data_IF_092111757965
#
_entry.id   IF_092111757965
#
_cell.length_a   1.000
_cell.length_b   1.000
_cell.length_c   1.000
_cell.angle_alpha   90.00
_cell.angle_beta   90.00
_cell.angle_gamma   90.00
#
_symmetry.space_group_name_H-M   'P 1'
#
loop_
_entity.id
_entity.type
_entity.pdbx_description
1 polymer ?
#
# COMPACT_ATOMS: atom_id res chain seq x y z
N UNK A 1 53.41 61.79 -44.58
CA UNK A 1 52.12 61.64 -45.15
C UNK A 1 51.42 60.57 -44.61
N UNK A 2 51.01 60.69 -43.20
CA UNK A 2 50.22 59.79 -42.63
C UNK A 2 48.71 59.81 -42.77
N UNK A 3 48.32 58.32 -43.14
CA UNK A 3 47.07 57.49 -43.48
C UNK A 3 46.83 57.24 -42.19
N UNK A 4 45.49 57.27 -41.41
CA UNK A 4 45.53 56.68 -40.21
C UNK A 4 44.49 55.71 -40.82
N UNK A 5 44.55 54.70 -40.56
CA UNK A 5 43.25 53.83 -41.26
C UNK A 5 41.96 53.68 -39.69
N UNK A 6 40.62 53.31 -39.72
CA UNK A 6 40.17 53.51 -38.96
C UNK A 6 39.45 52.12 -38.88
N UNK A 7 39.35 51.38 -38.37
CA UNK A 7 38.99 50.00 -38.33
C UNK A 7 37.93 50.04 -37.67
N UNK A 8 36.68 49.98 -37.82
CA UNK A 8 35.18 49.64 -37.76
C UNK A 8 35.15 48.32 -36.82
N UNK A 9 34.99 48.41 -35.24
CA UNK A 9 34.66 47.18 -34.78
C UNK A 9 33.15 46.95 -34.74
N UNK A 10 32.40 45.90 -35.33
CA UNK A 10 31.15 45.78 -35.55
C UNK A 10 31.15 44.60 -34.43
N UNK A 11 30.38 45.27 -33.61
CA UNK A 11 29.88 43.99 -32.25
C UNK A 11 28.99 43.14 -32.57
N UNK A 12 28.54 42.39 -33.00
CA UNK A 12 27.90 41.38 -33.55
C UNK A 12 27.28 40.84 -31.65
N UNK A 13 26.01 41.11 -31.61
CA UNK A 13 24.82 41.27 -30.41
C UNK A 13 24.64 39.65 -30.88
N UNK A 14 24.81 38.32 -30.38
CA UNK A 14 24.60 37.63 -30.17
C UNK A 14 23.18 37.55 -29.10
N UNK A 15 22.25 37.35 -29.32
CA UNK A 15 21.13 37.21 -28.45
C UNK A 15 20.94 35.84 -28.56
N UNK A 16 21.18 35.55 -27.52
CA UNK A 16 20.63 33.78 -26.51
C UNK A 16 19.54 33.93 -26.17
N UNK A 17 18.46 33.69 -26.98
CA UNK A 17 17.30 33.30 -26.52
C UNK A 17 17.58 32.18 -25.74
N UNK A 18 17.20 32.06 -24.40
CA UNK A 18 17.22 31.27 -23.11
C UNK A 18 15.79 30.60 -23.77
N UNK A 19 15.39 29.58 -23.69
CA UNK A 19 14.31 28.88 -23.84
C UNK A 19 13.98 29.08 -21.96
N UNK A 20 13.61 29.38 -21.52
CA UNK A 20 12.71 29.12 -20.40
C UNK A 20 11.98 27.76 -20.24
N UNK A 21 12.90 26.33 -20.38
CA UNK A 21 11.41 25.11 -19.89
C UNK A 21 10.73 25.70 -19.10
N UNK A 22 9.91 26.18 -19.10
CA UNK A 22 8.69 26.10 -17.81
C UNK A 22 8.23 24.59 -17.66
N UNK A 23 9.14 23.79 -16.87
CA UNK A 23 8.29 22.68 -16.37
C UNK A 23 7.19 23.73 -15.65
N UNK A 24 5.76 23.13 -15.98
CA UNK A 24 4.69 23.42 -15.25
C UNK A 24 4.96 22.51 -14.34
N UNK A 25 4.94 22.83 -12.85
CA UNK A 25 4.44 22.30 -11.82
C UNK A 25 3.71 21.31 -11.87
N UNK A 26 3.92 19.85 -11.72
CA UNK A 26 2.49 18.86 -11.80
C UNK A 26 1.44 19.34 -11.04
N UNK A 27 0.16 19.14 -11.24
CA UNK A 27 -1.15 19.57 -10.73
C UNK A 27 -1.70 18.50 -10.05
N UNK A 28 -1.96 18.72 -8.50
CA UNK A 28 -2.77 17.53 -8.25
C UNK A 28 -4.22 17.49 -8.25
N UNK A 29 -4.24 15.71 -8.37
CA UNK A 29 -5.67 15.44 -8.77
C UNK A 29 -7.14 16.00 -7.99
N UNK A 30 -6.36 16.18 -6.95
CA UNK A 30 -7.73 17.30 -6.26
C UNK A 30 -8.21 18.31 -6.68
N UNK A 31 -7.04 19.05 -7.33
CA UNK A 31 -7.38 20.72 -8.11
C UNK A 31 -7.47 20.47 -9.30
N UNK A 32 -7.92 19.59 -10.35
CA UNK A 32 -8.25 19.40 -11.48
C UNK A 32 -9.99 19.62 -11.44
N UNK A 33 -10.28 19.97 -12.70
CA UNK A 33 -11.56 19.35 -13.34
C UNK A 33 -11.97 18.20 -13.91
N UNK A 34 -12.23 16.93 -13.43
CA UNK A 34 -12.19 15.68 -13.59
C UNK A 34 -13.27 16.17 -14.86
N UNK A 35 -13.12 15.25 -16.32
CA UNK A 35 -13.98 15.51 -17.42
C UNK A 35 -14.23 13.52 -17.22
N UNK A 36 -14.92 13.50 -18.70
CA UNK A 36 -15.25 11.92 -18.68
C UNK A 36 -14.29 11.40 -20.47
N UNK A 37 -13.52 10.97 -19.77
CA UNK A 37 -12.44 10.15 -21.07
C UNK A 37 -13.39 9.52 -21.88
N UNK A 38 -12.72 9.26 -23.05
CA UNK A 38 -13.20 8.56 -24.61
C UNK A 38 -13.47 7.07 -24.09
N UNK A 39 -13.19 6.34 -23.23
CA UNK A 39 -13.43 4.95 -22.48
C UNK A 39 -14.62 5.19 -21.21
N UNK A 40 -15.15 6.41 -21.34
CA UNK A 40 -16.54 6.77 -20.36
C UNK A 40 -16.11 6.70 -18.80
N UNK A 41 -14.48 6.41 -18.40
CA UNK A 41 -14.38 6.87 -17.15
C UNK A 41 -13.99 8.49 -16.65
N UNK A 42 -13.53 8.65 -15.10
CA UNK A 42 -13.33 10.03 -15.15
C UNK A 42 -11.82 10.46 -15.97
N UNK A 43 -11.74 11.32 -16.60
CA UNK A 43 -10.30 11.91 -16.99
C UNK A 43 -9.63 12.87 -15.89
N UNK A 44 -8.82 12.86 -15.71
CA UNK A 44 -7.87 13.55 -14.64
C UNK A 44 -6.97 14.31 -15.25
N UNK A 45 -6.67 14.51 -16.87
CA UNK A 45 -5.87 15.39 -17.17
C UNK A 45 -4.33 15.21 -16.90
N UNK A 46 -4.18 14.32 -16.96
CA UNK A 46 -2.58 13.63 -16.10
C UNK A 46 -2.26 14.23 -15.38
N UNK A 47 -2.66 14.80 -13.73
CA UNK A 47 -2.22 14.95 -12.74
C UNK A 47 -1.85 14.24 -12.05
N UNK A 48 -1.28 14.94 -11.14
CA UNK A 48 -0.34 13.87 -9.83
C UNK A 48 -1.11 13.64 -9.07
N UNK A 49 -1.28 11.99 -8.71
CA UNK A 49 -2.07 11.80 -7.46
C UNK A 49 -1.09 10.65 -6.61
N UNK A 50 -0.92 11.63 -5.26
CA UNK A 50 -0.31 10.81 -4.57
C UNK A 50 -1.12 9.58 -3.68
N UNK A 51 -0.20 8.41 -3.91
CA UNK A 51 -1.11 7.38 -2.68
C UNK A 51 0.30 7.08 -1.77
N UNK A 52 -0.35 6.63 -0.67
CA UNK A 52 0.19 6.36 0.53
C UNK A 52 0.57 5.31 0.80
N UNK A 53 1.73 4.13 1.08
CA UNK A 53 2.09 2.69 0.82
C UNK A 53 2.98 2.19 1.91
N UNK A 54 3.18 1.36 2.96
CA UNK A 54 3.96 1.14 3.40
C UNK A 54 4.77 0.43 2.95
N UNK A 55 5.06 -0.64 1.95
CA UNK A 55 5.87 -1.23 1.62
C UNK A 55 6.22 -2.14 2.36
N UNK A 56 5.89 -2.45 3.30
CA UNK A 56 6.17 -3.57 4.14
C UNK A 56 4.61 -4.52 4.18
N UNK A 57 3.75 -4.68 3.67
CA UNK A 57 2.45 -5.85 3.62
C UNK A 57 2.39 -6.49 2.40
N UNK A 58 3.29 -7.71 2.59
CA UNK A 58 2.54 -8.89 1.70
C UNK A 58 1.27 -9.03 1.62
N UNK A 59 0.93 -9.07 0.20
CA UNK A 59 1.25 -9.24 -0.94
C UNK A 59 0.89 -7.94 -1.87
N UNK A 60 0.06 -6.93 -0.85
CA UNK A 60 -0.50 -5.49 -0.74
C UNK A 60 0.55 -5.02 -1.76
N UNK A 61 1.45 -4.35 -0.67
CA UNK A 61 2.80 -3.71 -0.84
C UNK A 61 4.09 -4.13 -0.24
N UNK A 62 5.53 -4.22 -1.42
CA UNK A 62 6.94 -4.52 -0.73
C UNK A 62 7.53 -3.85 -1.76
N UNK A 63 9.05 -3.84 -1.00
CA UNK A 63 9.98 -3.44 -2.38
C UNK A 63 10.47 -4.92 -2.94
N UNK A 64 10.67 -4.67 -4.15
CA UNK A 64 11.14 -5.92 -4.44
C UNK A 64 12.97 -5.79 -4.35
N UNK A 65 13.04 -6.48 -3.94
CA UNK A 65 14.74 -7.07 -3.76
C UNK A 65 15.57 -7.20 -5.12
N UNK A 66 14.78 -7.47 -6.16
CA UNK A 66 15.20 -7.98 -7.54
C UNK A 66 15.55 -6.20 -8.07
N UNK A 67 15.31 -5.13 -8.30
CA UNK A 67 15.38 -4.21 -8.53
C UNK A 67 15.39 -2.90 -7.41
N UNK A 68 14.72 -2.74 -6.15
CA UNK A 68 14.35 -2.10 -5.47
C UNK A 68 13.19 -1.36 -5.72
N UNK A 69 12.52 -1.30 -6.80
CA UNK A 69 11.15 -0.74 -7.00
C UNK A 69 10.12 -1.36 -6.19
N UNK A 70 8.89 -0.91 -5.90
CA UNK A 70 7.74 -0.91 -4.87
C UNK A 70 6.79 -1.74 -6.29
N UNK A 71 6.11 -2.90 -5.24
CA UNK A 71 5.33 -4.00 -5.90
C UNK A 71 4.46 -4.06 -4.81
N UNK A 72 3.49 -5.06 -5.95
CA UNK A 72 2.20 -5.84 -4.90
C UNK A 72 0.91 -5.08 -5.56
N UNK A 73 -0.18 -5.65 -4.96
CA UNK A 73 -1.59 -5.49 -5.60
C UNK A 73 -2.09 -3.83 -5.34
N UNK A 74 -1.68 -3.02 -4.42
CA UNK A 74 -1.67 -2.07 -4.18
C UNK A 74 -1.12 -1.43 -5.62
N UNK A 75 -0.20 -1.42 -6.22
CA UNK A 75 0.50 -1.06 -7.18
C UNK A 75 0.13 -1.29 -8.97
N UNK A 76 -0.06 -2.63 -8.99
CA UNK A 76 -0.99 -3.15 -10.05
C UNK A 76 -2.31 -2.37 -9.93
N UNK A 77 -3.12 -2.24 -9.11
CA UNK A 77 -4.19 -1.95 -9.08
C UNK A 77 -4.36 -0.23 -9.76
N UNK A 78 -3.47 0.59 -8.99
CA UNK A 78 -3.54 2.16 -8.85
C UNK A 78 -2.87 2.52 -10.36
N UNK A 79 -1.76 1.55 -10.88
CA UNK A 79 -0.94 1.95 -12.25
C UNK A 79 -2.09 1.49 -13.22
N UNK A 80 -2.82 0.69 -12.99
CA UNK A 80 -3.70 0.49 -14.11
C UNK A 80 -4.82 1.25 -13.88
N UNK A 81 -5.38 1.82 -12.75
CA UNK A 81 -6.35 2.74 -12.79
C UNK A 81 -5.98 4.06 -13.48
N UNK A 82 -4.43 4.46 -13.68
CA UNK A 82 -3.85 5.44 -13.47
C UNK A 82 -3.66 5.66 -15.38
N UNK A 83 -3.48 4.49 -16.18
CA UNK A 83 -3.44 4.51 -17.39
C UNK A 83 -4.96 4.17 -17.76
N UNK A 84 -6.46 4.13 -17.11
CA UNK A 84 -7.22 4.41 -17.56
C UNK A 84 -7.88 5.35 -17.51
N UNK A 85 -7.99 6.20 -16.42
CA UNK A 85 -8.58 7.27 -16.25
C UNK A 85 -7.77 8.61 -16.35
N UNK A 86 -5.87 8.61 -16.77
CA UNK A 86 -5.14 9.55 -17.41
C UNK A 86 -4.80 10.02 -16.31
N UNK A 87 -4.15 9.80 -15.25
CA UNK A 87 -3.32 10.37 -14.61
C UNK A 87 -2.24 9.62 -14.21
N UNK A 88 -0.89 10.46 -13.32
CA UNK A 88 0.05 10.18 -12.71
C UNK A 88 0.58 9.51 -11.28
N UNK A 89 0.79 8.38 -11.10
CA UNK A 89 0.37 7.92 -9.56
C UNK A 89 2.07 8.19 -8.70
N UNK A 90 1.73 8.57 -7.70
CA UNK A 90 3.01 8.84 -7.25
C UNK A 90 3.15 8.39 -6.02
N UNK A 91 3.54 7.10 -5.45
CA UNK A 91 3.36 6.40 -4.64
C UNK A 91 4.80 6.97 -3.82
N UNK A 92 4.46 7.24 -2.40
CA UNK A 92 5.12 7.34 -1.23
C UNK A 92 5.34 6.52 0.02
N UNK A 93 6.24 6.00 0.24
CA UNK A 93 6.75 5.28 1.48
C UNK A 93 6.21 6.06 2.72
N UNK A 94 5.26 5.07 3.46
CA UNK A 94 4.86 5.91 4.62
C UNK A 94 4.66 4.58 5.67
N UNK A 95 5.11 5.13 7.00
CA UNK A 95 5.05 3.94 8.04
C UNK A 95 3.44 3.91 8.25
N UNK A 96 3.21 2.51 8.99
CA UNK A 96 1.68 2.18 8.75
C UNK A 96 1.07 3.13 10.38
N UNK A 97 2.35 3.34 11.51
CA UNK A 97 1.84 4.19 12.40
C UNK A 97 1.51 5.78 12.18
N UNK A 98 0.51 6.06 12.16
CA UNK A 98 0.01 7.66 11.98
C UNK A 98 -0.32 7.91 10.17
N UNK A 99 -0.66 6.87 9.36
CA UNK A 99 -0.59 6.54 7.70
C UNK A 99 -2.55 6.98 8.01
N UNK A 100 -3.23 6.34 8.58
CA UNK A 100 -4.49 6.92 9.14
C UNK A 100 -4.79 8.59 9.00
N UNK A 101 -3.84 8.93 10.11
CA UNK A 101 -4.16 10.30 10.24
C UNK A 101 -3.63 11.02 9.50
N UNK A 102 -2.00 11.19 8.79
CA UNK A 102 -1.54 11.62 7.42
C UNK A 102 -2.73 11.98 6.60
N UNK A 103 -3.17 10.82 6.02
CA UNK A 103 -4.48 10.21 5.13
C UNK A 103 -5.47 11.68 5.76
N UNK A 104 -6.20 12.02 6.85
CA UNK A 104 -7.04 12.60 7.63
C UNK A 104 -6.29 13.80 7.57
N UNK A 105 -5.39 14.57 7.65
CA UNK A 105 -4.60 15.65 7.56
C UNK A 105 -4.92 16.21 6.50
N UNK A 106 -4.86 15.36 5.19
CA UNK A 106 -4.39 15.81 3.77
C UNK A 106 -3.03 15.65 3.51
N UNK A 107 -2.18 15.34 3.80
CA UNK A 107 -0.77 14.72 3.73
C UNK A 107 -0.76 13.90 2.14
N UNK A 108 -1.56 13.14 2.22
CA UNK A 108 -1.85 12.27 0.43
C UNK A 108 -3.33 12.45 0.13
N UNK A 109 -3.01 11.84 -0.63
CA UNK A 109 -4.72 12.23 -1.58
C UNK A 109 -5.52 10.70 -1.35
N UNK A 110 -4.55 9.81 -1.03
CA UNK A 110 -4.87 8.31 -0.65
C UNK A 110 -4.08 7.59 -0.16
N UNK A 111 -4.91 6.57 0.43
CA UNK A 111 -3.60 5.37 1.05
C UNK A 111 -4.23 4.16 0.90
N UNK A 112 -3.16 2.86 0.30
CA UNK A 112 -3.46 1.93 0.10
C UNK A 112 -2.39 0.98 1.00
N UNK A 113 -3.29 0.05 1.85
CA UNK A 113 -2.30 -0.91 2.67
C UNK A 113 -3.06 -2.06 3.11
N UNK A 114 -3.76 -2.73 2.26
CA UNK A 114 -4.73 -3.87 2.80
C UNK A 114 -5.54 -2.89 3.92
N UNK A 115 -6.17 -1.92 4.04
CA UNK A 115 -6.90 -0.79 4.88
C UNK A 115 -7.96 -1.60 5.03
N UNK A 116 -8.53 -2.24 6.74
CA UNK A 116 -9.77 -2.76 6.61
C UNK A 116 -10.79 -1.23 7.43
N UNK A 117 -11.86 -1.15 6.61
CA UNK A 117 -12.64 -0.39 6.46
C UNK A 117 -13.06 -0.43 8.10
N UNK A 118 -13.56 0.16 8.92
CA UNK A 118 -13.76 0.32 10.35
C UNK A 118 -14.28 1.79 10.69
N UNK A 119 -15.66 1.62 11.67
CA UNK A 119 -16.45 2.43 11.95
C UNK A 119 -15.69 3.79 12.68
N UNK A 120 -14.64 3.15 13.49
CA UNK A 120 -13.75 4.44 13.89
C UNK A 120 -12.58 4.79 12.97
N UNK A 121 -12.35 4.63 12.22
CA UNK A 121 -11.64 4.95 10.99
C UNK A 121 -12.94 5.77 9.87
N UNK A 122 -14.00 5.39 10.06
CA UNK A 122 -14.88 6.31 8.95
C UNK A 122 -15.25 7.45 9.45
N UNK A 123 -14.94 7.95 10.94
CA UNK A 123 -15.02 9.12 11.66
C UNK A 123 -13.43 10.52 11.43
N UNK A 124 -12.80 9.76 10.63
CA UNK A 124 -11.78 10.73 10.23
C UNK A 124 -11.40 10.49 8.86
N UNK A 125 -11.78 9.42 8.22
CA UNK A 125 -11.14 9.24 6.62
C UNK A 125 -12.13 8.81 6.03
N UNK A 126 -12.87 8.91 4.68
CA UNK A 126 -13.99 8.68 3.71
C UNK A 126 -12.94 7.29 3.42
N UNK A 127 -13.47 6.16 2.97
CA UNK A 127 -13.25 5.03 2.30
C UNK A 127 -13.67 4.68 0.51
N UNK A 128 -13.36 4.27 -0.27
CA UNK A 128 -13.47 3.47 -1.46
C UNK A 128 -14.77 2.52 -1.06
N UNK A 129 -15.13 1.88 -1.96
CA UNK A 129 -16.33 0.55 -2.11
C UNK A 129 -14.90 -0.29 -1.68
N UNK A 130 -15.42 -1.53 -0.84
CA UNK A 130 -14.66 -2.11 -0.57
C UNK A 130 -14.47 -2.88 -2.08
N UNK A 131 -12.82 -3.54 -2.35
CA UNK A 131 -12.07 -3.68 -3.63
C UNK A 131 -12.02 -5.49 -2.74
N UNK A 132 -12.25 -6.11 -1.56
CA UNK A 132 -12.07 -7.54 -1.43
C UNK A 132 -12.89 -7.38 0.10
N UNK A 133 -13.37 -8.42 0.45
CA UNK A 133 -13.60 -9.10 1.90
C UNK A 133 -13.13 -10.37 2.16
N UNK A 134 -12.27 -10.17 3.57
CA UNK A 134 -11.41 -11.72 3.49
C UNK A 134 -11.49 -11.24 5.24
N UNK A 135 -10.83 -12.30 5.60
CA UNK A 135 -10.65 -13.16 7.24
C UNK A 135 -9.34 -12.68 8.11
N UNK A 136 -9.42 -12.27 8.89
CA UNK A 136 -8.06 -12.63 9.33
C UNK A 136 -7.99 -13.85 10.25
N UNK A 137 -6.77 -14.91 10.24
CA UNK A 137 -6.03 -16.28 10.36
C UNK A 137 -5.51 -16.02 11.42
N UNK A 138 -4.76 -17.00 12.10
CA UNK A 138 -3.65 -17.56 12.70
C UNK A 138 -2.63 -17.32 11.66
N UNK A 139 -1.11 -17.22 12.10
CA UNK A 139 0.23 -17.63 10.98
C UNK A 139 0.54 -18.99 12.66
N UNK A 140 0.98 -19.95 12.15
CA UNK A 140 2.59 -20.27 13.15
C UNK A 140 3.19 -20.76 12.54
N UNK A 141 4.51 -21.25 13.29
CA UNK A 141 5.81 -21.65 12.57
C UNK A 141 5.26 -22.82 11.74
N UNK A 142 5.85 -23.36 10.84
CA UNK A 142 5.28 -24.80 10.31
C UNK A 142 5.63 -26.13 10.59
N UNK A 143 6.30 -25.95 12.37
CA UNK A 143 6.84 -27.33 12.47
C UNK A 143 5.75 -27.08 14.03
N UNK A 144 5.15 -26.43 14.15
CA UNK A 144 4.05 -26.33 15.34
C UNK A 144 3.24 -26.54 15.37
N UNK A 145 3.22 -27.86 15.89
CA UNK A 145 1.66 -28.87 15.85
C UNK A 145 1.24 -28.54 17.28
N UNK A 146 1.70 -27.68 18.09
CA UNK A 146 0.91 -27.38 19.54
C UNK A 146 -0.70 -26.62 19.17
N UNK A 147 -0.66 -25.48 18.24
CA UNK A 147 -1.65 -24.17 18.00
C UNK A 147 -2.32 -24.72 16.78
N UNK A 148 -3.68 -25.19 17.18
CA UNK A 148 -4.46 -25.30 15.57
C UNK A 148 -5.67 -24.86 15.48
N UNK A 149 -5.61 -23.82 17.07
CA UNK A 149 -7.02 -22.64 17.15
C UNK A 149 -6.76 -21.85 18.11
N UNK A 150 -7.25 -20.55 18.17
CA UNK A 150 -7.46 -19.41 18.78
C UNK A 150 -7.28 -19.93 20.72
N UNK A 151 -8.34 -20.98 21.16
CA UNK A 151 -8.48 -21.63 21.96
C UNK A 151 -7.07 -22.37 22.95
N UNK A 152 -6.11 -22.55 21.78
CA UNK A 152 -5.21 -23.25 21.91
C UNK A 152 -4.14 -22.00 22.58
N UNK A 153 -4.52 -21.17 22.16
CA UNK A 153 -3.49 -19.91 22.82
C UNK A 153 -3.94 -19.77 24.17
N UNK A 154 -5.42 -19.46 24.48
CA UNK A 154 -6.60 -18.86 25.20
C UNK A 154 -5.83 -19.33 26.50
N UNK A 155 -5.84 -21.30 26.15
CA UNK A 155 -5.66 -21.69 27.51
C UNK A 155 -3.95 -22.08 27.96
N UNK A 156 -2.95 -21.99 26.76
CA UNK A 156 -1.60 -22.08 27.36
C UNK A 156 -1.26 -20.86 27.46
N UNK A 157 0.42 -21.19 27.86
CA UNK A 157 1.01 -19.59 27.97
C UNK A 157 1.33 -19.05 26.83
N UNK A 158 1.51 -18.73 25.59
CA UNK A 158 1.41 -18.51 24.55
C UNK A 158 1.39 -16.65 24.32
N UNK A 159 2.66 -16.01 23.48
CA UNK A 159 2.42 -14.85 22.93
C UNK A 159 2.10 -14.80 21.76
N UNK A 160 1.19 -14.25 21.19
CA UNK A 160 1.06 -13.91 19.65
C UNK A 160 1.68 -12.54 19.07
N UNK A 161 2.31 -12.25 17.93
CA UNK A 161 3.17 -11.30 17.44
C UNK A 161 2.39 -10.61 16.78
N UNK A 162 1.99 -9.32 16.40
CA UNK A 162 1.24 -8.65 15.31
C UNK A 162 1.56 -6.99 15.09
N UNK A 163 1.50 -6.39 14.33
CA UNK A 163 2.00 -5.50 14.01
C UNK A 163 0.78 -4.16 15.18
N UNK A 164 1.09 -3.25 15.23
CA UNK A 164 0.53 -1.99 15.98
C UNK A 164 -0.61 -1.57 15.31
N UNK A 165 -1.52 -0.82 15.91
CA UNK A 165 -2.23 -0.40 15.27
C UNK A 165 -3.41 -0.47 14.11
N UNK A 166 -3.18 -1.89 14.47
CA UNK A 166 -3.98 -2.54 13.54
C UNK A 166 -5.64 -3.70 13.72
N UNK A 167 -6.48 -3.90 12.73
CA UNK A 167 -7.62 -4.87 13.27
C UNK A 167 -7.19 -6.15 13.87
N UNK A 168 -5.84 -6.88 13.40
CA UNK A 168 -4.96 -7.68 13.45
C UNK A 168 -5.07 -7.81 14.88
N UNK A 169 -4.31 -6.40 15.03
CA UNK A 169 -4.12 -6.39 17.05
C UNK A 169 -5.13 -6.18 17.80
N UNK A 170 -6.07 -5.27 17.61
CA UNK A 170 -7.20 -5.28 18.26
C UNK A 170 -8.00 -6.67 18.46
N UNK A 171 -8.04 -7.60 17.43
CA UNK A 171 -8.71 -8.86 17.30
C UNK A 171 -7.45 -9.55 18.38
N UNK A 172 -6.63 -9.63 18.12
CA UNK A 172 -5.49 -10.23 19.08
C UNK A 172 -5.18 -10.26 20.93
N UNK A 173 -5.53 -8.44 20.96
CA UNK A 173 -5.98 -8.51 22.03
C UNK A 173 -7.61 -8.63 22.92
N UNK A 174 -8.26 -8.81 22.14
CA UNK A 174 -9.80 -8.62 21.67
C UNK A 174 -10.06 -10.64 22.58
N UNK A 175 -9.30 -11.54 21.58
CA UNK A 175 -9.31 -12.70 22.13
C UNK A 175 -8.50 -13.23 23.27
N UNK A 176 -7.02 -12.31 23.37
CA UNK A 176 -6.13 -13.72 24.25
C UNK A 176 -5.74 -12.60 25.38
N UNK A 177 -6.27 -11.03 25.48
CA UNK A 177 -5.61 -10.12 26.60
C UNK A 177 -4.61 -9.86 25.65
N UNK A 178 -4.03 -8.20 25.99
CA UNK A 178 -3.10 -7.19 26.13
C UNK A 178 -1.57 -8.12 26.86
N UNK A 179 -1.83 -8.58 27.58
CA UNK A 179 -0.07 -9.31 27.99
C UNK A 179 0.30 -10.61 27.51
N UNK A 180 -0.67 -10.98 26.43
CA UNK A 180 -0.60 -12.05 25.28
C UNK A 180 0.33 -11.26 23.92
N UNK A 181 0.05 -10.33 23.92
CA UNK A 181 0.13 -9.78 22.45
C UNK A 181 0.94 -8.97 22.51
N UNK A 182 2.35 -9.18 21.52
CA UNK A 182 3.16 -8.37 21.21
C UNK A 182 2.96 -7.42 20.21
N UNK A 183 3.49 -6.26 20.36
CA UNK A 183 3.13 -5.48 19.20
C UNK A 183 4.60 -5.00 18.50
N UNK A 184 4.38 -5.10 16.85
CA UNK A 184 5.65 -4.81 16.19
C UNK A 184 5.65 -3.43 15.27
N UNK A 185 5.98 -3.19 14.97
CA UNK A 185 5.99 -1.73 13.86
C UNK A 185 5.44 -1.75 12.69
N UNK A 186 6.12 -3.16 12.03
CA UNK A 186 5.91 -4.16 11.02
C UNK A 186 5.14 -5.38 11.27
N UNK A 187 4.20 -5.99 10.08
CA UNK A 187 4.14 -7.56 9.93
C UNK A 187 5.13 -8.23 9.69
N UNK A 188 6.45 -7.88 8.96
CA UNK A 188 7.41 -8.71 8.83
C UNK A 188 8.65 -8.75 10.29
N UNK A 189 8.39 -8.12 11.18
CA UNK A 189 8.97 -8.29 12.09
C UNK A 189 7.86 -9.06 13.17
N UNK A 190 6.84 -8.75 13.07
CA UNK A 190 5.70 -10.35 13.82
C UNK A 190 5.99 -11.49 13.48
N UNK A 191 5.78 -12.13 12.00
CA UNK A 191 6.35 -12.94 11.23
C UNK A 191 7.38 -13.59 11.61
N UNK A 192 9.01 -12.60 11.92
CA UNK A 192 10.09 -13.20 12.07
C UNK A 192 10.24 -13.83 13.39
N UNK A 193 9.50 -12.85 14.43
CA UNK A 193 8.87 -13.35 15.58
C UNK A 193 8.37 -14.41 15.99
N UNK A 194 7.37 -15.41 14.89
CA UNK A 194 6.75 -16.23 14.72
C UNK A 194 7.84 -17.36 13.94
N UNK A 195 8.72 -17.03 13.34
CA UNK A 195 9.63 -18.14 13.00
C UNK A 195 11.05 -18.47 13.98
N UNK A 196 11.45 -17.51 14.64
CA UNK A 196 12.20 -17.74 15.55
C UNK A 196 11.94 -18.37 16.64
N UNK A 197 10.66 -18.34 17.07
CA UNK A 197 10.05 -18.93 17.91
C UNK A 197 9.82 -18.16 19.52
N UNK A 198 9.92 -16.74 19.21
CA UNK A 198 9.96 -15.23 20.34
C UNK A 198 8.19 -15.14 19.89
N UNK A 199 7.18 -15.60 19.20
CA UNK A 199 5.86 -15.64 19.46
C UNK A 199 5.56 -17.08 18.91
N UNK A 200 4.60 -17.47 19.14
CA UNK A 200 4.03 -18.93 19.37
C UNK A 200 2.76 -18.72 17.51
N UNK A 201 2.29 -17.52 17.41
CA UNK A 201 1.43 -17.08 16.36
C UNK A 201 1.45 -15.63 15.85
N UNK A 202 0.77 -15.53 15.51
CA UNK A 202 0.53 -13.97 14.32
C UNK A 202 -0.82 -13.82 13.85
N UNK A 203 -1.52 -12.71 14.47
CA UNK A 203 -3.00 -12.60 13.44
C UNK A 203 -2.60 -12.26 12.21
N UNK A 204 -3.02 -11.99 11.05
CA UNK A 204 -2.71 -11.52 9.78
C UNK A 204 -4.21 -11.97 8.76
N UNK A 205 -4.47 -10.91 7.90
CA UNK A 205 -5.10 -11.17 7.03
C UNK A 205 -4.90 -12.38 6.26
N UNK A 206 -5.47 -13.03 5.72
CA UNK A 206 -5.76 -14.54 4.73
C UNK A 206 -4.81 -14.36 3.87
N UNK A 207 -4.70 -13.83 2.88
CA UNK A 207 -4.21 -13.18 2.03
C UNK A 207 -2.68 -12.47 2.47
N UNK A 208 -2.39 -11.77 3.24
CA UNK A 208 -1.44 -11.50 3.49
C UNK A 208 -0.84 -12.83 4.01
N UNK A 209 -1.15 -13.38 4.90
CA UNK A 209 -0.68 -14.98 5.64
C UNK A 209 -0.28 -16.03 4.30
N UNK A 210 -0.93 -16.10 2.86
CA UNK A 210 -0.67 -16.72 1.95
C UNK A 210 0.88 -16.10 1.33
N UNK A 211 0.46 -14.38 1.32
CA UNK A 211 1.84 -14.26 0.82
C UNK A 211 3.06 -14.52 1.74
N UNK A 212 3.39 -14.35 3.00
CA UNK A 212 3.77 -14.89 3.83
C UNK A 212 4.49 -15.95 3.79
N UNK A 213 3.31 -17.21 4.08
CA UNK A 213 4.04 -18.78 3.30
C UNK A 213 4.95 -18.57 1.76
N UNK A 214 4.35 -17.72 1.27
CA UNK A 214 4.71 -17.78 -0.28
C UNK A 214 7.02 -17.52 -0.39
N UNK A 215 6.75 -16.20 0.83
CA UNK A 215 7.86 -15.28 0.94
C UNK A 215 8.49 -16.68 2.03
N UNK A 216 8.25 -17.37 2.51
CA UNK A 216 8.89 -17.69 4.08
C UNK A 216 8.51 -19.44 4.10
N UNK A 217 8.49 -19.81 2.65
CA UNK A 217 8.66 -21.28 2.56
C UNK A 217 9.11 -22.32 3.12
N UNK A 218 8.15 -23.32 3.43
CA UNK A 218 7.97 -23.80 4.45
C UNK A 218 8.57 -23.35 5.84
N UNK A 219 8.60 -22.28 6.38
CA UNK A 219 8.92 -21.75 7.82
C UNK A 219 7.42 -21.30 8.37
N UNK A 220 6.35 -21.04 7.72
CA UNK A 220 5.02 -20.81 8.59
C UNK A 220 4.29 -21.47 7.65
N UNK A 221 3.10 -21.61 8.33
CA UNK A 221 1.67 -22.00 8.05
C UNK A 221 0.85 -21.07 8.28
N UNK A 222 -0.61 -21.14 8.01
CA UNK A 222 -2.13 -20.94 8.63
C UNK A 222 -2.75 -21.83 9.21
N UNK A 223 -3.27 -21.61 10.12
CA UNK A 223 -4.36 -22.76 10.90
C UNK A 223 -5.43 -22.08 11.59
N UNK A 224 -6.21 -22.96 11.87
CA UNK A 224 -7.77 -23.04 12.34
C UNK A 224 -8.39 -22.44 10.91
N UNK A 225 -9.78 -22.05 11.41
CA UNK A 225 -10.78 -20.79 11.03
C UNK A 225 -10.38 -19.60 10.94
N UNK A 226 -11.11 -18.80 10.07
CA UNK A 226 -11.29 -17.38 10.20
C UNK A 226 -11.88 -16.88 11.89
N UNK A 227 -11.12 -15.94 12.01
CA UNK A 227 -11.54 -15.21 12.99
C UNK A 227 -12.25 -14.17 13.22
N UNK A 228 -12.06 -13.21 12.18
CA UNK A 228 -13.24 -11.92 11.86
C UNK A 228 -12.77 -12.17 10.46
N UNK A 229 -14.44 -11.36 10.02
CA UNK A 229 -14.16 -11.11 8.55
C UNK A 229 -13.85 -9.28 8.47
N UNK A 230 -13.62 -8.94 7.46
CA UNK A 230 -12.55 -7.34 7.28
C UNK A 230 -13.32 -6.93 5.96
N UNK A 231 -13.77 -5.72 5.65
CA UNK A 231 -13.71 -5.56 4.02
C UNK A 231 -12.64 -4.08 4.15
N UNK A 232 -11.75 -4.54 3.34
CA UNK A 232 -10.87 -4.15 2.63
C UNK A 232 -11.19 -2.19 1.85
N UNK A 233 -10.64 -1.65 2.18
CA UNK A 233 -11.07 0.10 0.66
C UNK A 233 -9.82 0.70 0.95
N UNK A 234 -9.31 1.82 0.14
CA UNK A 234 -8.46 2.57 0.00
C UNK A 234 -9.26 3.61 0.90
N UNK A 235 -8.33 4.27 1.42
CA UNK A 235 -8.44 5.60 2.45
C UNK A 235 -8.22 6.98 1.99
N UNK A 236 -9.29 8.00 1.95
CA UNK A 236 -9.26 9.62 1.34
C UNK A 236 -9.33 10.36 2.74
N UNK A 237 -8.54 11.28 2.47
CA UNK A 237 -9.27 12.28 3.53
C UNK A 237 -10.69 12.54 3.36
N UNK A 238 -11.49 12.76 4.66
CA UNK A 238 -12.90 13.37 4.74
C UNK A 238 -13.19 14.34 3.80
N UNK A 239 -14.18 14.15 3.25
CA UNK A 239 -15.20 14.87 2.12
C UNK A 239 -14.37 14.69 0.45
N UNK A 240 -13.42 14.01 0.17
CA UNK A 240 -12.61 13.91 -1.20
C UNK A 240 -13.55 13.65 -2.01
N UNK A 241 -13.57 13.75 -3.14
CA UNK A 241 -14.10 14.07 -4.04
C UNK A 241 -13.63 13.29 -5.10
N UNK A 242 -12.12 12.18 -4.62
CA UNK A 242 -11.65 11.14 -5.41
C UNK A 242 -12.22 10.10 -4.92
N UNK A 243 -12.86 9.52 -4.06
CA UNK A 243 -13.81 8.77 -3.99
C UNK A 243 -14.82 8.00 -4.78
N UNK A 244 -15.54 8.89 -5.26
CA UNK A 244 -16.15 8.53 -6.19
C UNK A 244 -15.52 8.42 -7.67
N UNK A 245 -14.57 8.97 -7.77
CA UNK A 245 -13.33 8.69 -9.35
C UNK A 245 -12.82 7.41 -8.98
N UNK A 246 -12.41 7.10 -7.88
CA UNK A 246 -11.83 5.71 -7.50
C UNK A 246 -12.88 4.29 -7.49
N UNK A 247 -14.20 4.74 -7.09
CA UNK A 247 -15.48 3.50 -7.02
C UNK A 247 -15.50 3.29 -8.63
N UNK A 248 -15.45 4.91 -9.16
CA UNK A 248 -15.92 4.37 -10.57
C UNK A 248 -14.73 3.55 -11.51
N UNK A 249 -13.39 3.61 -11.13
CA UNK A 249 -12.64 2.83 -11.68
C UNK A 249 -12.61 1.12 -11.01
N UNK A 250 -12.67 1.34 -10.03
CA UNK A 250 -12.75 0.13 -9.06
C UNK A 250 -13.94 -0.80 -9.68
N UNK A 251 -15.29 -0.06 -10.00
CA UNK A 251 -16.03 -0.76 -10.59
C UNK A 251 -15.99 -1.21 -12.00
N UNK A 252 -15.10 -0.29 -13.01
CA UNK A 252 -14.72 -0.79 -14.36
C UNK A 252 -13.90 -2.26 -14.00
N UNK A 253 -12.63 -2.35 -13.03
CA UNK A 253 -12.10 -3.17 -13.15
C UNK A 253 -12.33 -4.41 -13.11
N UNK A 254 -13.55 -4.27 -12.19
CA UNK A 254 -14.71 -5.62 -11.87
C UNK A 254 -15.16 -6.45 -13.19
N UNK A 255 -16.35 -5.22 -13.44
CA UNK A 255 -16.76 -5.16 -15.07
C UNK A 255 -16.12 -5.95 -15.70
N UNK A 256 -14.35 -5.38 -16.43
CA UNK A 256 -13.79 -6.00 -17.25
C UNK A 256 -12.97 -7.01 -16.45
N UNK A 257 -12.93 -7.47 -15.54
CA UNK A 257 -12.51 -8.58 -15.18
C UNK A 257 -10.62 -8.62 -14.64
N UNK A 258 -10.57 -7.39 -14.68
CA UNK A 258 -8.67 -6.65 -14.50
C UNK A 258 -8.58 -7.01 -12.94
N UNK A 259 -9.91 -6.41 -12.02
CA UNK A 259 -9.34 -6.86 -10.49
C UNK A 259 -9.03 -8.54 -10.08
N UNK A 260 -10.25 -9.30 -11.13
CA UNK A 260 -9.84 -10.58 -10.45
C UNK A 260 -8.60 -10.94 -11.38
N UNK A 261 -7.90 -10.73 -12.97
CA UNK A 261 -6.60 -10.95 -12.77
C UNK A 261 -5.74 -10.85 -11.50
N UNK A 262 -5.89 -9.42 -11.13
CA UNK A 262 -4.84 -8.93 -10.07
C UNK A 262 -4.90 -9.71 -9.00
N UNK A 263 -5.69 -9.91 -8.49
CA UNK A 263 -6.41 -11.10 -7.48
C UNK A 263 -5.76 -12.14 -7.61
N UNK A 264 -6.00 -12.62 -8.55
CA UNK A 264 -5.06 -14.22 -9.13
C UNK A 264 -3.59 -14.37 -8.75
N UNK A 265 -3.01 -12.82 -9.20
CA UNK A 265 -1.97 -12.78 -9.76
C UNK A 265 -0.89 -12.95 -7.98
N UNK A 266 -1.59 -11.85 -7.19
CA UNK A 266 -1.15 -11.99 -5.81
C UNK A 266 -1.39 -12.60 -4.40
N UNK A 267 -3.08 -12.72 -4.78
CA UNK A 267 -3.76 -13.51 -3.47
C UNK A 267 -4.25 -15.38 -3.76
N UNK A 268 -2.90 -15.58 -4.47
CA UNK A 268 -2.94 -17.17 -4.87
C UNK A 268 -1.66 -17.69 -4.09
N UNK A 269 -1.81 -19.02 -3.91
CA UNK A 269 -0.79 -19.83 -3.69
C UNK A 269 0.34 -19.88 -4.48
N UNK A 270 0.14 -19.42 -5.48
CA UNK A 270 1.38 -19.23 -6.78
C UNK A 270 1.93 -18.18 -6.32
N UNK A 271 1.87 -16.73 -5.57
CA UNK A 271 2.72 -16.02 -5.22
C UNK A 271 3.89 -16.12 -4.51
N UNK A 272 5.13 -16.26 -4.91
CA UNK A 272 6.18 -16.66 -4.08
C UNK A 272 7.18 -14.73 -3.98
N UNK A 273 7.33 -14.48 -3.47
CA UNK A 273 8.87 -13.32 -3.14
C UNK A 273 9.81 -13.77 -2.20
N UNK A 274 11.44 -13.82 -1.87
CA UNK A 274 11.76 -14.25 -1.39
C UNK A 274 12.11 -13.23 -0.71
N UNK A 275 11.76 -13.34 0.66
CA UNK A 275 11.73 -12.72 1.96
C UNK A 275 13.29 -12.23 2.30
N UNK A 276 13.77 -13.10 2.08
CA UNK A 276 15.68 -13.09 2.54
C UNK A 276 15.81 -11.93 1.75
N UNK A 277 15.75 -11.52 1.23
CA UNK A 277 15.78 -10.85 -0.01
C UNK A 277 15.43 -9.40 -0.17
N UNK A 278 14.18 -9.07 0.45
CA UNK A 278 13.45 -7.69 0.87
C UNK A 278 14.55 -6.24 2.00
N UNK A 279 15.00 -5.90 1.08
CA UNK A 279 15.49 -4.85 1.57
C UNK A 279 14.45 -4.00 2.73
N UNK A 280 15.20 -3.73 4.38
CA UNK A 280 14.44 -2.80 5.30
C UNK A 280 14.38 -1.61 4.42
N UNK A 281 12.72 -1.20 4.63
CA UNK A 281 12.70 0.42 3.88
C UNK A 281 12.33 1.19 5.02
N UNK A 282 13.57 1.97 4.82
CA UNK A 282 13.62 3.12 5.48
C UNK A 282 12.60 4.12 5.51
N UNK A 283 11.57 5.24 6.28
CA UNK A 283 11.09 6.05 5.64
C UNK A 283 12.20 7.55 6.16
N UNK A 284 11.20 8.62 4.94
CA UNK A 284 11.87 9.89 5.71
C UNK A 284 11.23 10.64 6.74
N UNK A 285 11.97 10.78 7.88
CA UNK A 285 11.44 11.36 8.94
C UNK A 285 11.00 13.07 8.69
#
# INVERSE_FOLDING_TARGET
YNLKSKKTLILFFALAMVASACSSAAVPCDEVEITTGENGLPDLDGCEFTFAVENAYLPFNYIDPADGEGKGWDYDVFNYLAEEMNFTPVFVAAAWDGMIQAVADGQYMIAGDGISITDERDKIVDFSDSYIVLQQRMLVAADNDSISSAADIQNGDFKVATQKGTTNYDLAVSLFGADKVDAYDQFDFAIAAVISGDAAASIVDEVAGLGYMGANKDKVKLVGEGLQTDPLGFAFPDGSPLVAVVNEGLAHMKDNGKLQEINDKFFSPGFTVSYDDIAEVTYDE
#
